data_IF_205815623889
#
_entry.id   IF_205815623889
#
_cell.length_a   1.000
_cell.length_b   1.000
_cell.length_c   1.000
_cell.angle_alpha   90.00
_cell.angle_beta   90.00
_cell.angle_gamma   90.00
#
_symmetry.space_group_name_H-M   'P 1'
#
loop_
_entity.id
_entity.type
_entity.pdbx_description
1 polymer ?
#
# COMPACT_ATOMS: atom_id res chain seq x y z
N UNK A 1 -27.46 -10.04 3.37
CA UNK A 1 -27.91 -10.37 4.57
C UNK A 1 -28.22 -8.47 4.99
N UNK A 2 -29.53 -7.95 5.34
CA UNK A 2 -29.58 -6.81 5.29
C UNK A 2 -28.51 -5.96 6.52
N UNK A 3 -28.14 -5.27 6.72
CA UNK A 3 -27.01 -4.72 7.57
C UNK A 3 -27.62 -3.50 8.23
N UNK A 4 -27.41 -4.56 9.88
CA UNK A 4 -28.15 -3.91 11.12
C UNK A 4 -28.14 -1.84 11.37
N UNK A 5 -28.70 -1.56 11.72
CA UNK A 5 -28.23 -0.49 12.82
C UNK A 5 -26.77 -0.39 13.16
N UNK A 6 -26.65 -1.56 14.25
CA UNK A 6 -25.94 -1.54 14.91
C UNK A 6 -24.44 -2.10 14.26
N UNK A 7 -24.72 -2.70 13.52
CA UNK A 7 -23.44 -3.02 12.80
C UNK A 7 -22.78 -1.88 11.71
N UNK A 8 -23.59 -1.07 11.50
CA UNK A 8 -23.08 -0.14 10.50
C UNK A 8 -22.05 1.22 11.97
N UNK A 9 -22.78 1.70 13.10
CA UNK A 9 -22.18 2.15 14.10
C UNK A 9 -20.91 1.72 14.85
N UNK A 10 -20.83 -0.03 14.50
CA UNK A 10 -19.55 -0.70 14.68
C UNK A 10 -18.72 -0.88 13.84
N UNK A 11 -18.95 -0.42 12.72
CA UNK A 11 -18.09 -0.47 11.61
C UNK A 11 -17.73 1.18 11.23
N UNK A 12 -17.92 1.99 11.69
CA UNK A 12 -17.87 3.28 11.78
C UNK A 12 -16.68 3.92 13.18
N UNK A 13 -17.07 3.16 14.08
CA UNK A 13 -16.29 2.94 15.09
C UNK A 13 -14.95 2.28 14.89
N UNK A 14 -14.53 0.72 14.25
CA UNK A 14 -13.51 0.55 13.85
C UNK A 14 -13.01 1.50 12.91
N UNK A 15 -13.30 2.04 12.24
CA UNK A 15 -12.98 2.88 10.62
C UNK A 15 -12.20 4.46 11.64
N UNK A 16 -12.84 4.88 12.38
CA UNK A 16 -12.58 6.30 13.40
C UNK A 16 -11.16 5.76 13.73
N UNK A 17 -11.11 4.26 14.62
CA UNK A 17 -10.13 4.10 15.51
C UNK A 17 -9.05 3.68 14.46
N UNK A 18 -8.93 3.06 13.95
CA UNK A 18 -8.23 2.94 13.09
C UNK A 18 -7.19 4.07 11.79
N UNK A 19 -8.39 4.83 11.71
CA UNK A 19 -7.69 5.98 10.70
C UNK A 19 -7.18 6.95 12.17
N UNK A 20 -7.23 7.47 13.10
CA UNK A 20 -6.66 7.96 13.95
C UNK A 20 -5.10 7.13 14.69
N UNK A 21 -5.54 5.85 14.74
CA UNK A 21 -3.84 4.95 15.35
C UNK A 21 -2.86 5.24 13.57
N UNK A 22 -3.60 4.47 12.27
CA UNK A 22 -3.36 4.80 11.36
C UNK A 22 -2.39 6.55 10.88
N UNK A 23 -3.11 7.71 11.20
CA UNK A 23 -2.54 8.84 10.83
C UNK A 23 -1.46 9.43 11.76
N UNK A 24 -1.59 9.06 12.84
CA UNK A 24 -0.70 9.47 14.17
C UNK A 24 0.39 8.24 14.13
N UNK A 25 0.37 6.98 13.24
CA UNK A 25 2.16 6.44 12.94
C UNK A 25 2.50 6.43 11.81
N UNK A 26 1.65 7.46 10.52
CA UNK A 26 1.96 8.17 9.70
C UNK A 26 3.04 9.11 9.46
N UNK A 27 2.67 9.85 9.68
CA UNK A 27 3.02 11.42 10.47
C UNK A 27 4.34 11.65 10.79
N UNK A 28 3.82 10.14 12.18
CA UNK A 28 5.45 10.35 12.80
C UNK A 28 6.67 9.62 12.30
N UNK A 29 6.59 8.82 11.26
CA UNK A 29 7.54 7.90 9.92
C UNK A 29 8.05 9.08 9.20
N UNK A 30 6.70 9.64 9.09
CA UNK A 30 7.26 10.96 7.61
C UNK A 30 7.88 12.26 8.57
N UNK A 31 7.82 12.84 9.85
CA UNK A 31 8.30 13.43 10.92
C UNK A 31 9.98 12.94 10.99
N UNK A 32 10.13 11.56 11.16
CA UNK A 32 10.94 10.59 11.62
C UNK A 32 11.81 10.93 10.29
N UNK A 33 11.85 10.26 8.80
CA UNK A 33 12.34 10.51 8.05
C UNK A 33 12.97 11.89 7.75
N UNK A 34 11.98 13.33 7.76
CA UNK A 34 12.72 14.31 7.83
C UNK A 34 13.75 15.07 8.67
N UNK A 35 13.45 14.53 10.29
CA UNK A 35 14.28 14.84 11.19
C UNK A 35 15.80 14.33 11.18
N UNK A 36 15.39 12.80 10.72
CA UNK A 36 16.65 11.86 10.86
C UNK A 36 17.40 11.48 9.13
N UNK A 37 18.59 12.31 9.42
CA UNK A 37 19.87 11.91 7.95
C UNK A 37 20.08 10.29 7.92
N UNK A 38 19.92 9.90 9.24
CA UNK A 38 20.31 8.06 8.41
C UNK A 38 19.38 7.23 8.08
N UNK A 39 17.95 7.93 7.80
CA UNK A 39 16.71 7.44 7.06
C UNK A 39 16.49 8.00 6.11
N UNK A 40 17.32 8.80 5.18
CA UNK A 40 17.38 8.97 3.98
C UNK A 40 17.93 7.93 2.87
N UNK A 41 17.53 6.91 3.13
CA UNK A 41 18.05 6.05 1.69
C UNK A 41 17.23 5.89 0.57
N UNK A 42 17.14 5.04 -0.50
CA UNK A 42 16.48 4.55 -1.48
C UNK A 42 14.97 3.93 -0.46
N UNK A 43 15.31 3.20 -0.24
CA UNK A 43 14.28 2.70 0.54
C UNK A 43 13.71 3.18 1.71
N UNK A 44 14.38 4.20 2.17
CA UNK A 44 13.59 5.43 3.02
C UNK A 44 12.49 6.37 1.95
N UNK A 45 13.19 6.69 1.23
CA UNK A 45 12.08 6.94 0.19
C UNK A 45 10.71 6.75 0.06
N UNK A 46 11.09 5.50 -0.45
CA UNK A 46 10.10 4.62 -1.19
C UNK A 46 9.23 4.46 0.37
N UNK A 47 9.59 4.34 1.08
CA UNK A 47 8.64 4.37 2.70
C UNK A 47 7.53 5.26 2.57
N UNK A 48 8.42 6.69 2.72
CA UNK A 48 8.13 7.95 2.70
C UNK A 48 6.81 8.11 1.69
N UNK A 49 7.02 7.66 0.56
CA UNK A 49 5.86 7.95 -0.76
C UNK A 49 4.98 7.05 -0.05
N UNK A 50 5.04 5.84 -0.07
CA UNK A 50 3.97 4.90 0.78
C UNK A 50 3.05 5.72 2.02
N UNK A 51 3.61 5.90 3.10
CA UNK A 51 3.06 6.39 3.97
C UNK A 51 2.78 7.88 4.06
N UNK A 52 3.15 8.33 2.93
CA UNK A 52 2.28 10.02 2.46
C UNK A 52 0.95 9.30 1.58
N UNK A 53 1.26 8.82 0.83
CA UNK A 53 0.33 7.75 -0.17
C UNK A 53 -1.07 7.54 0.98
N UNK A 54 -0.58 6.61 1.78
CA UNK A 54 -1.67 5.98 2.93
C UNK A 54 -2.44 6.93 3.63
N UNK A 55 -1.61 8.07 4.03
CA UNK A 55 -2.25 8.91 4.76
C UNK A 55 -2.92 10.12 4.00
N UNK A 56 -3.10 9.92 2.47
CA UNK A 56 -3.88 10.75 2.10
C UNK A 56 -5.30 9.69 1.88
N UNK A 57 -5.20 8.21 1.59
CA UNK A 57 -6.00 7.23 1.60
C UNK A 57 -6.70 7.10 3.04
N UNK A 58 -6.30 7.49 3.98
CA UNK A 58 -6.76 7.41 5.37
C UNK A 58 -7.90 8.73 5.55
N UNK A 59 -7.12 9.99 5.20
CA UNK A 59 -7.93 11.45 5.09
C UNK A 59 -9.64 11.01 4.27
N UNK A 60 -9.57 10.28 2.93
CA UNK A 60 -10.67 10.35 2.14
C UNK A 60 -11.57 9.21 2.53
N UNK A 61 -11.33 8.74 3.48
CA UNK A 61 -11.95 7.26 4.04
C UNK A 61 -12.72 8.33 5.39
N UNK A 62 -12.05 9.16 5.83
CA UNK A 62 -12.95 9.78 6.67
C UNK A 62 -13.79 10.70 6.71
N UNK A 63 -13.26 11.78 5.35
CA UNK A 63 -14.44 12.43 4.73
C UNK A 63 -15.86 12.06 3.43
N UNK A 64 -15.40 10.20 2.95
CA UNK A 64 -16.15 9.49 2.65
C UNK A 64 -17.46 9.17 3.82
N UNK A 65 -17.05 8.68 4.95
CA UNK A 65 -17.42 8.13 5.82
C UNK A 65 -18.46 9.38 6.52
N UNK A 66 -17.84 10.51 6.41
CA UNK A 66 -18.81 11.90 7.12
C UNK A 66 -19.80 12.00 5.88
N UNK A 67 -19.74 11.94 4.60
CA UNK A 67 -20.72 12.13 3.36
C UNK A 67 -21.73 10.86 3.44
N UNK A 68 -20.90 9.84 3.67
CA UNK A 68 -22.25 8.82 3.77
C UNK A 68 -23.25 8.93 4.75
N UNK A 69 -22.57 9.27 6.24
CA UNK A 69 -24.03 9.30 7.30
C UNK A 69 -24.41 10.88 6.81
N UNK A 70 -24.21 11.71 5.81
CA UNK A 70 -24.68 13.02 5.86
C UNK A 70 -26.52 12.77 4.97
N UNK A 71 -26.56 11.26 4.41
CA UNK A 71 -27.40 11.21 3.83
C UNK A 71 -28.12 11.64 2.33
N UNK A 72 -27.02 12.36 1.75
CA UNK A 72 -27.21 13.02 0.84
C UNK A 72 -27.34 12.12 -0.39
N UNK A 73 -28.34 11.84 -1.58
CA UNK A 73 -28.26 11.52 -2.87
C UNK A 73 -27.03 11.46 -3.61
N UNK A 74 -26.41 10.29 -4.04
CA UNK A 74 -24.78 9.97 -3.96
C UNK A 74 -25.40 9.90 -5.67
N UNK A 75 -24.68 10.55 -6.58
CA UNK A 75 -24.84 10.52 -8.26
C UNK A 75 -23.53 10.20 -8.50
N UNK A 76 -22.96 8.64 -9.30
CA UNK A 76 -21.80 8.46 -9.22
C UNK A 76 -20.79 9.12 -10.23
N UNK A 77 -21.06 10.07 -11.06
CA UNK A 77 -20.39 11.40 -11.65
C UNK A 77 -19.63 11.94 -10.07
N UNK A 78 -19.98 12.75 -9.59
CA UNK A 78 -20.08 13.48 -8.33
C UNK A 78 -18.65 12.96 -7.57
N UNK A 79 -19.34 11.53 -6.85
CA UNK A 79 -18.38 10.69 -5.98
C UNK A 79 -17.25 10.76 -6.60
N UNK A 80 -17.10 10.54 -7.81
CA UNK A 80 -15.87 9.87 -8.57
C UNK A 80 -14.81 11.39 -8.55
N UNK A 81 -15.25 12.24 -8.36
CA UNK A 81 -14.58 13.23 -9.35
C UNK A 81 -14.30 13.38 -7.78
N UNK A 82 -14.71 13.54 -6.29
CA UNK A 82 -14.73 13.80 -4.94
C UNK A 82 -13.76 12.19 -4.47
N UNK A 83 -13.78 11.54 -4.55
CA UNK A 83 -12.78 10.41 -4.80
C UNK A 83 -11.49 10.32 -5.64
N UNK A 84 -11.17 10.88 -6.75
CA UNK A 84 -10.03 10.51 -7.92
C UNK A 84 -9.00 10.94 -7.50
N UNK A 85 -8.62 12.06 -5.98
CA UNK A 85 -7.28 11.66 -5.47
C UNK A 85 -7.42 10.85 -4.73
N UNK A 86 -8.37 9.98 -3.43
CA UNK A 86 -8.23 9.22 -3.28
C UNK A 86 -7.98 7.62 -4.08
N UNK A 87 -8.53 8.01 -5.66
CA UNK A 87 -8.65 6.72 -6.34
C UNK A 87 -6.78 6.54 -6.37
N UNK A 88 -6.29 7.90 -6.95
CA UNK A 88 -5.23 7.87 -7.67
C UNK A 88 -3.95 7.46 -6.15
N UNK A 89 -4.17 7.78 -5.51
CA UNK A 89 -3.41 7.72 -4.24
C UNK A 89 -2.90 6.18 -3.86
N UNK A 90 -4.58 5.51 -3.46
CA UNK A 90 -4.39 3.91 -3.50
C UNK A 90 -4.06 3.16 -4.56
N UNK A 91 -4.41 3.49 -5.77
CA UNK A 91 -3.49 3.08 -7.02
C UNK A 91 -2.11 3.11 -6.79
N UNK A 92 -1.15 4.05 -6.05
CA UNK A 92 -0.36 4.10 -5.80
C UNK A 92 0.45 3.42 -4.66
N UNK A 93 -0.21 3.45 -3.65
CA UNK A 93 -0.24 3.12 -2.66
C UNK A 93 0.30 1.40 -2.58
N UNK A 94 -0.72 0.68 -3.50
CA UNK A 94 -0.30 -0.91 -4.04
C UNK A 94 0.77 -0.95 -4.60
N UNK A 95 0.72 -0.14 -5.36
CA UNK A 95 1.81 -0.08 -6.25
C UNK A 95 3.15 0.08 -5.44
N UNK A 96 3.14 0.90 -4.60
CA UNK A 96 4.77 1.25 -3.58
C UNK A 96 4.96 0.01 -2.68
N UNK A 97 3.79 -0.67 -2.22
CA UNK A 97 3.81 -1.63 -1.17
C UNK A 97 4.67 -2.73 -2.00
N UNK A 98 3.94 -3.21 -3.25
CA UNK A 98 4.98 -3.91 -3.96
C UNK A 98 5.84 -3.31 -4.31
N UNK A 99 6.89 -2.11 -5.17
CA UNK A 99 7.90 -1.92 -4.97
C UNK A 99 8.59 -1.98 -3.57
N UNK A 100 8.31 -1.64 -2.26
CA UNK A 100 8.90 -2.05 -1.19
C UNK A 100 9.65 -3.21 -1.30
N UNK A 101 8.41 -4.37 -1.49
CA UNK A 101 8.66 -5.74 -1.19
C UNK A 101 9.61 -6.60 -1.83
N UNK A 102 9.61 -5.97 -3.68
CA UNK A 102 10.51 -6.11 -4.15
C UNK A 102 11.91 -5.12 -4.40
N UNK A 103 12.24 -4.11 -3.56
CA UNK A 103 13.65 -3.56 -3.40
C UNK A 103 14.07 -4.37 -2.27
N UNK A 104 13.14 -4.83 -1.29
CA UNK A 104 14.12 -5.33 -0.46
C UNK A 104 14.50 -7.10 -0.73
N UNK A 105 13.61 -7.52 -1.92
CA UNK A 105 14.14 -8.70 -2.14
C UNK A 105 15.46 -8.27 -3.06
N UNK A 106 15.68 -7.69 -3.89
CA UNK A 106 16.55 -6.76 -4.26
C UNK A 106 18.12 -7.06 -3.76
N UNK A 107 17.94 -6.32 -2.41
CA UNK A 107 18.57 -5.63 -1.44
C UNK A 107 19.27 -7.26 -0.47
N UNK A 108 18.63 -8.29 -0.30
CA UNK A 108 19.09 -9.96 -0.16
C UNK A 108 19.62 -10.20 -0.65
N UNK A 109 18.92 -10.42 -2.46
CA UNK A 109 19.70 -11.36 -3.45
C UNK A 109 20.85 -10.99 -3.94
N UNK A 110 20.88 -9.53 -3.92
CA UNK A 110 21.71 -8.99 -5.09
C UNK A 110 22.38 -7.81 -4.37
N UNK A 111 22.86 -7.43 -3.13
CA UNK A 111 23.41 -6.43 -2.44
C UNK A 111 24.33 -5.71 -3.09
N UNK A 112 25.50 -5.77 -3.85
CA UNK A 112 26.20 -5.19 -4.71
C UNK A 112 25.99 -4.30 -5.62
N UNK A 113 25.00 -5.19 -6.51
CA UNK A 113 24.16 -4.35 -7.70
C UNK A 113 23.45 -3.45 -7.34
N UNK A 114 22.48 -3.53 -6.14
CA UNK A 114 21.36 -2.31 -5.52
C UNK A 114 22.66 -1.62 -5.24
N UNK A 115 23.38 -1.44 -5.06
CA UNK A 115 24.17 -0.48 -4.43
C UNK A 115 24.76 0.61 -5.53
N UNK A 116 25.13 -0.16 -6.65
CA UNK A 116 25.70 0.86 -7.78
C UNK A 116 25.15 1.44 -8.31
N UNK A 117 23.73 0.95 -8.45
CA UNK A 117 22.42 1.61 -9.69
C UNK A 117 21.95 2.78 -8.89
N UNK A 118 22.52 4.22 -9.57
CA UNK A 118 22.29 5.26 -9.30
C UNK A 118 20.62 5.24 -8.81
N UNK A 119 20.56 6.07 -7.67
CA UNK A 119 19.06 6.42 -6.99
C UNK A 119 17.91 6.79 -7.01
N UNK A 120 17.90 7.91 -8.47
CA UNK A 120 16.88 8.29 -9.06
C UNK A 120 16.29 7.19 -10.47
N UNK A 121 17.12 6.91 -11.06
CA UNK A 121 16.88 5.96 -12.53
C UNK A 121 16.19 4.80 -11.76
N UNK A 122 16.63 3.96 -10.34
CA UNK A 122 15.84 3.26 -9.95
C UNK A 122 14.73 3.48 -9.07
N UNK A 123 14.46 4.73 -7.89
CA UNK A 123 13.37 4.80 -7.63
C UNK A 123 12.43 5.16 -8.88
N UNK A 124 12.71 5.96 -10.33
CA UNK A 124 11.70 5.78 -11.34
C UNK A 124 11.34 4.81 -11.68
N UNK A 125 12.05 3.98 -12.11
CA UNK A 125 11.94 2.34 -12.64
C UNK A 125 10.90 2.31 -11.48
N UNK A 126 10.80 1.42 -10.06
CA UNK A 126 10.26 1.33 -9.15
C UNK A 126 8.63 1.76 -8.94
N UNK A 127 8.68 3.24 -8.75
CA UNK A 127 7.58 3.92 -8.97
C UNK A 127 6.68 4.24 -10.09
N UNK A 128 7.56 4.22 -11.37
CA UNK A 128 6.54 4.69 -12.16
C UNK A 128 5.19 3.80 -12.54
N UNK A 129 5.25 2.40 -12.80
CA UNK A 129 4.50 1.56 -12.55
C UNK A 129 2.91 1.83 -11.71
N UNK A 130 3.05 2.49 -10.68
CA UNK A 130 2.31 2.98 -9.78
C UNK A 130 1.52 4.49 -10.65
N UNK A 131 2.45 5.23 -10.97
CA UNK A 131 1.49 6.25 -11.20
C UNK A 131 1.11 5.96 -12.69
N UNK A 132 1.19 5.00 -14.00
CA UNK A 132 1.15 4.51 -15.22
C UNK A 132 -0.71 3.77 -14.37
N UNK A 133 -0.53 3.17 -13.48
CA UNK A 133 -1.98 2.21 -13.12
C UNK A 133 -2.77 3.66 -12.20
N UNK A 134 -1.83 4.59 -11.74
CA UNK A 134 -3.35 5.21 -11.12
C UNK A 134 -4.09 6.49 -12.30
N UNK A 135 -2.97 7.24 -12.82
CA UNK A 135 -3.01 7.35 -14.29
C UNK A 135 -4.18 7.01 -15.37
N UNK A 136 -3.95 5.69 -15.32
CA UNK A 136 -5.05 4.86 -16.41
C UNK A 136 -6.71 4.58 -15.83
N UNK A 137 -6.19 4.65 -14.63
CA UNK A 137 -7.57 4.17 -13.72
C UNK A 137 -8.33 5.62 -13.82
N UNK A 138 -7.60 6.66 -13.09
CA UNK A 138 -8.40 7.97 -13.66
C UNK A 138 -8.99 8.29 -14.69
N UNK A 139 -8.07 7.72 -15.64
CA UNK A 139 -8.31 8.30 -17.12
C UNK A 139 -9.89 7.29 -17.74
N UNK A 140 -9.87 6.46 -17.32
CA UNK A 140 -10.66 5.45 -17.44
C UNK A 140 -12.16 5.48 -16.56
N UNK A 141 -11.98 6.06 -15.32
CA UNK A 141 -12.95 6.19 -14.68
C UNK A 141 -13.71 7.62 -15.12
N UNK A 142 -12.62 8.53 -15.51
CA UNK A 142 -13.31 9.51 -16.01
C UNK A 142 -14.28 9.68 -17.43
N UNK A 143 -13.82 8.58 -18.40
CA UNK A 143 -14.43 8.39 -19.64
C UNK A 143 -15.54 7.56 -19.52
N UNK A 144 -15.96 6.55 -18.49
CA UNK A 144 -17.00 5.55 -18.47
C UNK A 144 -17.52 6.35 -17.07
N UNK A 145 -17.48 7.50 -16.51
CA UNK A 145 -18.47 8.01 -15.82
C UNK A 145 -19.60 8.40 -15.73
N UNK A 146 -20.56 7.92 -15.59
CA UNK A 146 -22.47 7.87 -15.94
C UNK A 146 -23.05 7.93 -14.26
N UNK A 147 -24.46 8.58 -14.91
CA UNK A 147 -25.01 9.39 -13.71
C UNK A 147 -26.13 8.37 -12.78
N UNK A 148 -25.94 7.15 -12.78
CA UNK A 148 -26.66 6.18 -12.24
C UNK A 148 -26.71 6.83 -10.27
N UNK A 149 -27.16 6.71 -9.78
CA UNK A 149 -27.34 6.71 -8.27
C UNK A 149 -26.96 5.56 -7.88
N UNK A 150 -25.97 5.44 -6.76
CA UNK A 150 -25.41 4.63 -6.41
C UNK A 150 -25.64 4.97 -4.77
N UNK A 151 -25.89 3.71 -4.05
CA UNK A 151 -25.97 3.47 -2.67
C UNK A 151 -24.85 4.08 -1.88
N UNK A 152 -23.77 4.24 -1.83
CA UNK A 152 -22.77 4.31 -1.17
C UNK A 152 -21.49 4.90 -1.75
N UNK A 153 -20.61 6.37 -1.49
CA UNK A 153 -19.50 6.64 -2.37
C UNK A 153 -18.56 5.81 -1.61
N UNK A 154 -17.85 5.21 -2.36
CA UNK A 154 -16.83 4.02 -1.92
C UNK A 154 -16.26 3.81 -3.34
N UNK A 155 -14.54 2.99 -3.11
CA UNK A 155 -14.12 2.99 -4.04
C UNK A 155 -13.85 2.49 -5.13
N UNK A 156 -14.83 0.95 -5.09
CA UNK A 156 -15.29 0.20 -6.12
C UNK A 156 -16.60 0.78 -6.73
N UNK A 157 -17.68 1.11 -5.82
CA UNK A 157 -18.94 1.94 -6.39
C UNK A 157 -18.51 2.82 -6.89
N UNK A 158 -17.24 3.94 -7.20
CA UNK A 158 -17.71 4.72 -8.09
C UNK A 158 -17.35 4.62 -9.41
N UNK A 159 -16.86 3.23 -9.44
CA UNK A 159 -16.54 2.91 -11.17
C UNK A 159 -17.69 2.19 -11.37
N UNK A 160 -17.83 1.97 -12.98
CA UNK A 160 -18.92 0.97 -13.75
C UNK A 160 -18.28 -0.43 -13.64
N UNK A 161 -19.14 -1.42 -13.62
CA UNK A 161 -18.33 -2.54 -13.53
C UNK A 161 -17.27 -3.05 -14.80
N UNK A 162 -17.42 -2.68 -15.83
CA UNK A 162 -16.58 -2.92 -16.52
C UNK A 162 -14.87 -2.53 -16.39
N UNK A 163 -15.09 -1.08 -15.27
CA UNK A 163 -13.52 -0.50 -14.97
C UNK A 163 -13.73 -1.06 -13.76
N UNK A 164 -14.41 -0.93 -13.28
CA UNK A 164 -13.72 -1.98 -11.76
C UNK A 164 -13.07 -3.12 -12.21
N UNK A 165 -13.75 -4.30 -12.67
CA UNK A 165 -13.22 -5.70 -13.28
C UNK A 165 -11.45 -5.57 -13.60
N UNK A 166 -11.14 -4.52 -14.01
CA UNK A 166 -10.09 -4.16 -15.07
C UNK A 166 -8.95 -3.66 -13.98
N UNK A 167 -9.35 -2.38 -13.17
CA UNK A 167 -8.69 -1.73 -11.70
C UNK A 167 -8.34 -2.95 -10.88
N UNK A 168 -9.52 -3.55 -10.12
CA UNK A 168 -9.23 -5.50 -9.28
C UNK A 168 -8.38 -6.08 -9.93
N UNK A 169 -7.97 -6.45 -11.66
CA UNK A 169 -7.42 -7.28 -12.12
C UNK A 169 -6.13 -6.95 -11.69
N UNK A 170 -5.42 -5.79 -12.15
CA UNK A 170 -4.35 -5.12 -12.06
C UNK A 170 -3.80 -4.87 -10.38
N UNK A 171 -4.85 -4.63 -9.59
CA UNK A 171 -4.34 -4.54 -8.12
C UNK A 171 -3.88 -5.86 -7.74
N UNK A 172 -4.74 -6.80 -8.29
CA UNK A 172 -4.28 -8.46 -8.05
C UNK A 172 -2.83 -8.29 -8.20
N UNK A 173 -2.84 -8.20 -9.61
CA UNK A 173 -1.14 -8.87 -10.15
C UNK A 173 -0.28 -7.74 -9.23
N UNK A 174 -0.33 -6.65 -8.60
CA UNK A 174 0.93 -6.05 -7.79
C UNK A 174 1.19 -6.61 -6.54
N UNK A 175 -0.34 -7.51 -6.14
CA UNK A 175 -0.60 -8.21 -4.75
C UNK A 175 0.34 -9.38 -4.72
N UNK A 176 -0.01 -10.27 -6.07
CA UNK A 176 0.97 -11.61 -6.28
C UNK A 176 2.11 -11.47 -6.12
N UNK A 177 2.43 -9.92 -6.79
CA UNK A 177 3.74 -9.99 -7.14
C UNK A 177 4.89 -9.30 -5.36
N UNK A 178 3.45 -8.69 -4.96
CA UNK A 178 4.16 -8.32 -3.42
C UNK A 178 4.22 -9.51 -2.60
N UNK A 179 3.66 -10.51 -2.37
CA UNK A 179 3.68 -12.02 -1.66
C UNK A 179 4.25 -12.67 -2.02
N UNK A 180 4.52 -13.07 -3.60
CA UNK A 180 6.06 -13.45 -3.78
C UNK A 180 6.99 -13.57 -3.84
N UNK A 181 7.30 -11.55 -3.82
CA UNK A 181 8.82 -10.85 -3.22
C UNK A 181 8.81 -11.66 -1.82
N UNK A 182 7.68 -11.38 -0.93
CA UNK A 182 7.94 -11.57 0.14
C UNK A 182 8.52 -13.25 0.75
N UNK A 183 7.73 -13.54 -0.04
CA UNK A 183 7.93 -15.48 -0.06
C UNK A 183 9.44 -16.00 -0.54
N UNK A 184 9.88 -15.06 -1.49
CA UNK A 184 11.12 -15.49 -2.29
C UNK A 184 12.34 -14.82 -1.22
N UNK A 185 12.33 -13.26 -0.76
CA UNK A 185 12.89 -12.54 0.38
C UNK A 185 13.65 -13.92 1.81
N UNK A 186 11.77 -14.29 2.12
CA UNK A 186 12.34 -15.04 3.24
C UNK A 186 13.18 -16.48 2.95
N UNK A 187 12.54 -16.95 1.78
CA UNK A 187 13.16 -18.05 1.39
C UNK A 187 14.75 -18.10 1.53
N UNK A 188 15.23 -17.24 0.60
CA UNK A 188 16.65 -16.98 0.32
C UNK A 188 17.27 -16.87 1.73
N UNK A 189 16.77 -15.96 2.61
CA UNK A 189 17.53 -15.30 3.84
C UNK A 189 17.44 -16.63 4.64
N UNK A 190 15.93 -17.77 4.90
CA UNK A 190 16.39 -19.07 5.26
C UNK A 190 17.10 -20.14 4.81
N UNK A 191 17.65 -20.22 3.48
CA UNK A 191 18.74 -20.69 2.65
C UNK A 191 19.92 -20.36 3.14
N UNK A 192 20.21 -19.30 3.02
CA UNK A 192 21.41 -18.18 3.73
C UNK A 192 22.02 -18.71 4.59
N UNK A 193 20.67 -18.89 5.53
CA UNK A 193 20.95 -18.81 7.22
C UNK A 193 21.75 -20.15 7.24
N UNK A 194 20.38 -20.97 6.72
CA UNK A 194 21.06 -22.73 6.59
C UNK A 194 22.49 -23.07 6.43
N UNK A 195 22.93 -22.77 5.14
CA UNK A 195 24.15 -22.76 4.54
C UNK A 195 24.97 -22.14 5.67
N UNK A 196 24.94 -20.31 6.39
CA UNK A 196 26.07 -20.42 7.16
C UNK A 196 26.13 -20.89 8.28
N UNK A 197 24.83 -21.25 9.23
CA UNK A 197 24.58 -22.10 10.68
C UNK A 197 25.94 -23.62 10.47
N UNK A 198 25.90 -23.67 8.49
CA UNK A 198 26.58 -24.90 9.26
C UNK A 198 28.42 -24.27 9.14
N UNK A 199 28.30 -22.97 8.98
CA UNK A 199 30.02 -22.62 8.66
C UNK A 199 30.51 -21.45 9.57
N UNK A 200 29.56 -20.74 10.31
CA UNK A 200 29.97 -19.50 11.66
C UNK A 200 29.00 -19.35 12.63
N UNK A 201 29.75 -19.63 13.84
CA UNK A 201 28.53 -19.97 15.25
C UNK A 201 28.66 -19.23 16.32
N UNK A 202 29.93 -18.08 15.02
CA UNK A 202 30.21 -16.55 16.50
C UNK A 202 29.84 -15.24 15.24
N UNK A 203 28.49 -14.93 16.13
CA UNK A 203 28.46 -13.39 16.15
C UNK A 203 27.49 -12.74 15.86
N UNK A 204 26.86 -12.95 14.34
CA UNK A 204 26.02 -12.07 13.40
C UNK A 204 24.63 -12.71 13.46
N UNK A 205 24.33 -13.39 14.39
CA UNK A 205 22.84 -14.35 14.29
C UNK A 205 21.56 -12.87 14.69
N UNK A 206 22.33 -12.56 15.32
CA UNK A 206 20.60 -11.27 16.14
C UNK A 206 20.41 -10.10 15.22
N UNK A 207 20.91 -9.93 14.54
CA UNK A 207 20.65 -8.91 13.56
C UNK A 207 19.91 -9.38 12.44
N UNK A 208 20.30 -10.98 11.87
CA UNK A 208 19.19 -11.41 10.95
C UNK A 208 18.50 -12.16 11.91
N UNK A 209 18.39 -12.65 12.65
CA UNK A 209 17.19 -13.19 13.63
C UNK A 209 16.34 -11.74 13.35
N UNK A 210 17.02 -11.08 14.11
CA UNK A 210 15.46 -9.54 14.03
C UNK A 210 15.05 -9.21 12.48
N UNK A 211 15.80 -9.28 11.75
CA UNK A 211 15.27 -9.12 10.41
C UNK A 211 14.39 -10.09 9.76
N UNK A 212 14.75 -11.22 9.77
CA UNK A 212 13.41 -12.32 9.95
C UNK A 212 12.15 -12.12 10.92
N UNK A 213 12.38 -11.81 12.02
CA UNK A 213 11.11 -11.34 12.66
C UNK A 213 10.17 -10.63 12.09
N UNK A 214 10.91 -9.49 11.79
CA UNK A 214 10.20 -8.43 11.16
C UNK A 214 9.89 -8.46 9.57
N UNK A 215 10.23 -9.14 9.05
CA UNK A 215 9.57 -10.18 7.50
C UNK A 215 8.76 -10.95 7.98
N UNK A 216 8.53 -11.69 8.45
CA UNK A 216 7.88 -12.75 8.98
C UNK A 216 6.16 -11.93 9.49
N UNK A 217 6.66 -10.93 10.58
CA UNK A 217 5.40 -9.90 10.95
C UNK A 217 4.89 -9.24 9.98
N UNK A 218 5.72 -8.65 8.83
CA UNK A 218 4.83 -8.04 7.95
C UNK A 218 4.49 -8.99 6.65
N UNK A 219 5.16 -9.81 6.73
CA UNK A 219 3.99 -11.34 5.71
C UNK A 219 2.37 -11.25 6.60
N UNK A 220 2.75 -11.76 7.74
CA UNK A 220 1.50 -12.10 8.54
C UNK A 220 0.65 -10.91 8.17
N UNK A 221 0.87 -9.89 8.48
CA UNK A 221 0.24 -8.71 8.33
C UNK A 221 -0.22 -8.31 7.10
N UNK A 222 0.47 -8.52 6.23
CA UNK A 222 0.05 -8.15 4.45
C UNK A 222 -1.24 -9.30 4.38
N UNK A 223 -0.80 -10.41 4.87
CA UNK A 223 -2.08 -11.95 4.42
C UNK A 223 -3.02 -10.49 4.89
N UNK A 224 -3.02 -10.99 6.18
CA UNK A 224 -4.31 -10.37 7.55
C UNK A 224 -4.80 -9.26 6.85
N UNK A 225 -4.58 -8.22 6.46
CA UNK A 225 -4.96 -6.87 6.19
C UNK A 225 -5.53 -7.01 4.63
N UNK A 226 -5.57 -8.08 3.78
CA UNK A 226 -5.84 -8.43 2.89
C UNK A 226 -7.18 -9.54 2.43
#
# INVERSE_FOLDING_TARGET
MPITDSDRHAIYAGVIVFNVFGLFGNLNVIYAHYRLKALRTKYGAILTMLVSAHTICLLYELAGMVYNISGAPLIRRNCFYFISPYLFTYCLQVSLMAAISTDMLISIAAPLQHRIVRRRTYLSLLVLPGFIYGTVSLYLGFVYADHSKISMCQLPSSFPFSVEKIWHLIGLVFTIVTVASYIAAFTILYCKHSHLNSKLQLNNGNIERKAMKSLSILIIVFICER
#
